data_IF_741693138002
#
_entry.id   IF_741693138002
#
_cell.length_a   1.000
_cell.length_b   1.000
_cell.length_c   1.000
_cell.angle_alpha   90.00
_cell.angle_beta   90.00
_cell.angle_gamma   90.00
#
_symmetry.space_group_name_H-M   'P 1'
#
loop_
_entity.id
_entity.type
_entity.pdbx_description
1 polymer ?
#
# COMPACT_ATOMS: atom_id res chain seq x y z
N UNK A 1 8.25 16.17 10.84
CA UNK A 1 7.24 15.35 9.60
C UNK A 1 7.56 15.94 8.18
N UNK A 2 7.38 15.20 7.33
CA UNK A 2 8.22 14.97 5.60
C UNK A 2 7.11 16.25 4.66
N UNK A 3 6.02 16.56 5.23
CA UNK A 3 5.32 17.73 5.25
C UNK A 3 4.83 17.26 3.37
N UNK A 4 4.44 15.87 3.38
CA UNK A 4 3.49 15.54 1.77
C UNK A 4 2.50 15.82 1.29
N UNK A 5 1.98 16.72 0.30
CA UNK A 5 1.33 17.83 0.01
C UNK A 5 -0.45 17.03 -0.06
N UNK A 6 -0.04 15.50 -0.26
CA UNK A 6 -1.67 15.01 -0.29
C UNK A 6 -1.88 14.17 1.21
N UNK A 7 -1.35 14.50 2.31
CA UNK A 7 -0.74 13.54 3.02
C UNK A 7 -2.27 14.10 3.89
N UNK A 8 -3.32 15.40 4.17
CA UNK A 8 -4.14 15.64 4.53
C UNK A 8 -5.52 15.08 3.80
N UNK A 9 -5.86 15.47 2.37
CA UNK A 9 -6.88 14.97 1.45
C UNK A 9 -6.89 13.73 1.42
N UNK A 10 -5.19 12.74 1.89
CA UNK A 10 -5.59 10.92 1.74
C UNK A 10 -6.16 10.79 2.87
N UNK A 11 -5.70 11.28 4.36
CA UNK A 11 -6.30 10.82 5.67
C UNK A 11 -7.48 11.21 6.08
N UNK A 12 -8.23 12.51 5.32
CA UNK A 12 -9.58 12.67 5.29
C UNK A 12 -10.91 11.49 4.35
N UNK A 13 -10.12 11.38 3.26
CA UNK A 13 -10.51 10.52 2.30
C UNK A 13 -10.32 9.06 2.68
N UNK A 14 -9.54 8.47 3.71
CA UNK A 14 -8.92 6.94 4.14
C UNK A 14 -10.55 7.15 5.40
N UNK A 15 -10.77 8.09 6.15
CA UNK A 15 -11.65 8.50 7.43
C UNK A 15 -13.27 8.38 6.85
N UNK A 16 -13.61 8.97 5.59
CA UNK A 16 -14.89 9.08 5.30
C UNK A 16 -15.30 7.27 3.78
N UNK A 17 -14.26 7.24 3.82
CA UNK A 17 -14.53 6.05 2.96
C UNK A 17 -14.66 5.02 3.70
N UNK A 18 -14.05 4.27 5.23
CA UNK A 18 -14.05 3.38 6.04
C UNK A 18 -15.42 3.57 7.05
N UNK A 19 -16.10 4.79 7.21
CA UNK A 19 -17.43 5.00 7.92
C UNK A 19 -18.52 4.75 6.88
N UNK A 20 -18.56 5.42 5.88
CA UNK A 20 -18.93 4.96 4.58
C UNK A 20 -19.28 3.06 4.15
N UNK A 21 -18.48 2.34 4.08
CA UNK A 21 -18.10 1.12 3.64
C UNK A 21 -18.23 0.44 4.84
N UNK A 22 -18.50 0.63 6.55
CA UNK A 22 -19.01 0.47 7.14
C UNK A 22 -20.23 0.26 7.34
N UNK A 23 -20.68 1.68 7.31
CA UNK A 23 -22.41 1.36 6.96
C UNK A 23 -22.91 0.85 5.93
N UNK A 24 -22.57 0.39 4.70
CA UNK A 24 -22.86 -0.20 3.37
C UNK A 24 -23.04 -1.72 4.07
N UNK A 25 -21.74 -2.09 4.33
CA UNK A 25 -21.81 -3.54 4.94
C UNK A 25 -20.85 -3.70 6.04
N UNK A 26 -21.88 -3.73 6.92
CA UNK A 26 -21.64 -4.15 8.62
C UNK A 26 -21.48 -5.27 8.73
N UNK A 27 -21.58 -6.11 8.07
CA UNK A 27 -21.22 -7.70 8.26
C UNK A 27 -19.67 -8.01 7.92
N UNK A 28 -19.21 -7.08 7.09
CA UNK A 28 -17.90 -7.43 6.79
C UNK A 28 -16.61 -6.01 7.34
N UNK A 29 -15.26 -7.07 7.65
CA UNK A 29 -14.24 -6.13 7.99
C UNK A 29 -13.44 -5.52 6.43
N UNK A 30 -14.01 -3.83 6.63
CA UNK A 30 -13.49 -3.84 5.17
C UNK A 30 -11.88 -2.47 6.14
N UNK A 31 -10.95 -2.61 5.81
CA UNK A 31 -9.87 -1.57 5.91
C UNK A 31 -9.13 -1.23 4.84
N UNK A 32 -8.69 0.02 5.59
CA UNK A 32 -8.05 0.05 4.28
C UNK A 32 -6.26 -0.49 3.36
N UNK A 33 -6.68 -0.91 2.40
CA UNK A 33 -5.41 -1.73 2.57
C UNK A 33 -3.71 -0.77 1.89
N UNK A 34 -2.63 -1.68 2.20
CA UNK A 34 -1.46 -1.19 2.26
C UNK A 34 -1.41 0.03 0.88
N UNK A 35 -1.89 -0.57 -0.52
CA UNK A 35 -1.46 0.22 -1.43
C UNK A 35 -2.45 2.01 -1.41
N UNK A 36 -3.32 2.09 -0.43
CA UNK A 36 -3.52 3.33 -0.33
C UNK A 36 -2.49 4.31 0.00
N UNK A 37 -1.92 4.29 0.77
CA UNK A 37 -0.98 4.69 1.48
C UNK A 37 0.40 4.58 0.51
N UNK A 38 0.81 3.61 -0.07
CA UNK A 38 1.85 3.00 -0.52
C UNK A 38 1.86 4.67 -1.93
N UNK A 39 0.57 4.17 -2.43
CA UNK A 39 0.52 5.34 -3.82
C UNK A 39 0.52 7.21 -3.55
N UNK A 40 0.31 7.35 -2.20
CA UNK A 40 0.73 8.64 -1.71
C UNK A 40 2.12 9.05 -1.39
N UNK A 41 2.95 7.89 -0.67
CA UNK A 41 4.20 7.70 -0.85
C UNK A 41 5.06 8.10 -1.79
N UNK A 42 4.53 6.93 -3.33
CA UNK A 42 5.35 6.78 -4.21
C UNK A 42 4.74 8.22 -4.91
N UNK A 43 3.74 8.49 -5.11
CA UNK A 43 3.29 10.14 -5.78
C UNK A 43 4.27 11.16 -5.36
N UNK A 44 4.22 11.34 -4.04
CA UNK A 44 5.47 12.39 -2.94
C UNK A 44 6.79 12.21 -3.07
N UNK A 45 7.51 10.27 -3.46
CA UNK A 45 8.42 10.77 -3.75
C UNK A 45 8.67 10.79 -5.45
N UNK A 46 7.83 11.32 -6.25
CA UNK A 46 7.91 11.73 -7.96
C UNK A 46 8.12 10.43 -8.70
N UNK A 47 7.66 9.12 -8.35
CA UNK A 47 7.40 8.37 -9.05
C UNK A 47 6.13 8.18 -9.74
N UNK A 48 6.40 7.96 -11.09
CA UNK A 48 5.45 7.99 -12.07
C UNK A 48 4.40 6.75 -11.63
N UNK A 49 3.25 6.71 -11.69
CA UNK A 49 2.00 5.83 -11.97
C UNK A 49 2.06 4.77 -12.49
N UNK A 50 2.68 4.79 -13.38
CA UNK A 50 3.19 3.95 -14.55
C UNK A 50 4.29 2.59 -14.19
N UNK A 51 5.37 3.31 -13.14
CA UNK A 51 5.81 2.70 -12.17
C UNK A 51 5.81 2.13 -10.99
N UNK A 52 4.08 2.10 -10.32
CA UNK A 52 3.92 1.60 -9.20
C UNK A 52 4.63 0.11 -8.91
N UNK A 53 4.25 -1.20 -10.40
CA UNK A 53 4.29 -2.43 -10.19
C UNK A 53 5.72 -2.23 -9.94
N UNK A 54 6.73 -1.93 -10.99
CA UNK A 54 8.31 -2.26 -10.96
C UNK A 54 8.57 -1.10 -9.50
N UNK A 55 8.09 -0.50 -8.67
CA UNK A 55 8.98 -0.35 -7.35
C UNK A 55 8.37 -1.50 -5.89
N UNK A 56 6.96 -1.45 -6.69
CA UNK A 56 6.70 -2.96 -5.57
C UNK A 56 7.42 -4.31 -6.09
N UNK A 57 7.56 -4.45 -7.30
CA UNK A 57 8.66 -5.80 -7.45
C UNK A 57 9.96 -5.25 -6.85
N UNK A 58 10.76 -4.20 -6.86
CA UNK A 58 11.81 -4.32 -6.36
C UNK A 58 11.57 -4.29 -4.78
N UNK A 59 10.68 -3.95 -3.72
CA UNK A 59 10.40 -4.38 -2.68
C UNK A 59 9.92 -6.28 -2.28
N UNK A 60 9.72 -6.66 -3.60
CA UNK A 60 9.26 -8.06 -2.92
C UNK A 60 10.36 -8.89 -3.62
N UNK A 61 11.51 -8.34 -3.86
CA UNK A 61 12.72 -9.23 -4.30
C UNK A 61 13.45 -9.55 -3.10
N UNK A 62 13.30 -9.04 -2.16
CA UNK A 62 14.02 -9.23 -0.53
C UNK A 62 13.44 -10.66 -0.55
N UNK A 63 11.51 -10.55 -0.07
CA UNK A 63 11.22 -11.69 0.21
C UNK A 63 11.05 -12.85 -0.55
N UNK A 64 11.46 -13.06 -2.18
CA UNK A 64 11.03 -13.74 -3.20
C UNK A 64 12.88 -14.69 -3.12
N UNK A 65 13.83 -13.56 -2.52
CA UNK A 65 15.05 -14.44 -2.71
C UNK A 65 15.10 -15.12 -1.40
N UNK A 66 14.44 -14.63 -0.18
CA UNK A 66 14.41 -15.52 0.95
C UNK A 66 13.62 -16.88 0.47
N UNK A 67 13.01 -16.38 0.22
CA UNK A 67 12.18 -17.75 0.17
C UNK A 67 12.42 -18.73 -0.86
N UNK A 68 13.10 -18.47 -1.96
CA UNK A 68 14.08 -19.07 -2.87
C UNK A 68 15.37 -19.92 -2.50
N UNK A 69 15.85 -19.12 -1.62
CA UNK A 69 17.10 -19.92 -0.38
C UNK A 69 16.32 -20.37 0.67
N UNK A 70 15.26 -20.47 1.35
CA UNK A 70 14.25 -21.20 1.97
C UNK A 70 14.02 -22.26 1.20
N UNK A 71 13.25 -22.57 0.29
CA UNK A 71 13.09 -23.94 -0.65
C UNK A 71 14.19 -24.69 -1.13
N UNK A 72 15.45 -23.90 -1.54
CA UNK A 72 16.63 -24.49 -1.94
C UNK A 72 17.18 -25.26 -0.58
N UNK A 73 16.72 -25.43 0.34
CA UNK A 73 17.42 -25.61 1.35
C UNK A 73 16.54 -26.37 2.81
N UNK A 74 15.25 -26.80 2.25
CA UNK A 74 14.25 -27.18 2.66
C UNK A 74 13.91 -28.38 1.83
N UNK A 75 13.75 -27.68 0.71
CA UNK A 75 12.87 -28.61 -0.17
C UNK A 75 11.09 -28.30 -0.32
#
# INVERSE_FOLDING_TARGET
>A
ELGAPRYEVAEALEKAALEELHSRRPDRVLATNVEFWAAIMLDFAEVPAHMFTSMFTCARTAGWSAHILEQKRTG
#
